data_IF_708460194820
#
_entry.id   IF_708460194820
#
_cell.length_a   1.000
_cell.length_b   1.000
_cell.length_c   1.000
_cell.angle_alpha   90.00
_cell.angle_beta   90.00
_cell.angle_gamma   90.00
#
_symmetry.space_group_name_H-M   'P 1'
#
loop_
_entity.id
_entity.type
_entity.pdbx_description
1 polymer ?
#
# COMPACT_ATOMS: atom_id res chain seq x y z
N UNK A 1 51.77 11.46 -15.51
CA UNK A 1 52.27 12.38 -16.41
C UNK A 1 50.74 12.67 -16.91
N UNK A 2 49.82 12.13 -17.45
CA UNK A 2 48.40 12.28 -18.28
C UNK A 2 47.48 12.97 -17.16
N UNK A 3 46.94 12.59 -16.07
CA UNK A 3 46.39 13.37 -15.12
C UNK A 3 46.74 14.77 -15.42
N UNK A 4 48.17 15.44 -15.01
CA UNK A 4 48.64 16.55 -14.38
C UNK A 4 47.82 17.79 -15.86
N UNK A 5 48.69 16.80 -17.02
CA UNK A 5 48.46 17.71 -18.39
C UNK A 5 46.88 17.64 -18.38
N UNK A 6 45.85 17.03 -18.46
CA UNK A 6 44.60 16.87 -18.18
C UNK A 6 44.07 17.61 -16.97
N UNK A 7 43.83 17.88 -16.56
CA UNK A 7 43.86 19.05 -15.29
C UNK A 7 44.09 20.11 -15.61
N UNK A 8 45.50 20.73 -16.11
CA UNK A 8 46.00 21.74 -16.98
C UNK A 8 45.10 22.02 -18.27
N UNK A 9 44.74 21.40 -19.21
CA UNK A 9 43.98 21.65 -20.36
C UNK A 9 42.36 22.07 -19.65
N UNK A 10 41.87 21.36 -18.80
CA UNK A 10 40.50 21.44 -18.33
C UNK A 10 40.47 23.32 -17.87
N UNK A 11 41.18 23.48 -16.67
CA UNK A 11 41.70 24.74 -16.30
C UNK A 11 41.68 25.92 -17.24
N UNK A 12 42.23 25.48 -18.59
CA UNK A 12 42.46 26.33 -19.50
C UNK A 12 41.26 26.24 -20.69
N UNK A 13 40.96 25.19 -20.87
CA UNK A 13 39.04 25.52 -21.38
C UNK A 13 38.29 25.98 -20.56
N UNK A 14 38.20 26.04 -19.13
CA UNK A 14 37.08 26.43 -18.15
C UNK A 14 37.25 28.01 -18.44
N UNK A 15 38.53 28.49 -18.42
CA UNK A 15 39.19 29.89 -18.32
C UNK A 15 38.78 30.61 -19.82
N UNK A 16 38.91 29.91 -20.91
CA UNK A 16 38.23 30.66 -22.21
C UNK A 16 36.78 30.90 -22.67
N UNK A 17 35.98 29.58 -22.02
CA UNK A 17 35.07 29.98 -21.76
C UNK A 17 34.10 31.09 -21.07
N UNK A 18 35.38 31.56 -19.87
CA UNK A 18 34.59 32.87 -18.93
C UNK A 18 35.12 33.93 -19.90
N UNK A 19 35.94 33.67 -20.90
CA UNK A 19 36.13 34.89 -21.72
C UNK A 19 35.89 35.01 -22.92
N UNK A 20 34.39 34.73 -23.14
CA UNK A 20 33.54 34.89 -24.50
C UNK A 20 34.05 33.39 -25.23
N UNK A 21 34.62 32.73 -25.24
CA UNK A 21 34.60 31.53 -26.07
C UNK A 21 33.67 30.27 -25.64
N UNK A 22 33.68 29.64 -26.61
CA UNK A 22 32.34 28.33 -26.71
C UNK A 22 32.59 27.56 -26.55
N UNK A 23 32.79 26.49 -25.64
CA UNK A 23 32.76 24.92 -25.17
C UNK A 23 32.12 24.01 -25.52
N UNK A 24 31.61 23.65 -26.67
CA UNK A 24 30.51 22.06 -26.98
C UNK A 24 31.42 21.31 -26.75
N UNK A 25 31.24 20.27 -25.12
CA UNK A 25 31.48 19.20 -25.13
C UNK A 25 30.28 17.71 -25.66
N UNK A 26 31.11 16.59 -25.62
CA UNK A 26 30.08 15.55 -26.10
C UNK A 26 30.71 14.65 -25.31
N UNK A 27 30.41 13.11 -25.46
CA UNK A 27 31.07 11.86 -24.82
C UNK A 27 32.21 11.61 -25.48
N UNK A 28 32.19 11.90 -26.81
CA UNK A 28 33.49 11.56 -28.10
C UNK A 28 34.37 12.70 -28.45
N UNK A 29 33.61 13.63 -28.51
CA UNK A 29 34.46 15.13 -29.11
C UNK A 29 34.33 16.50 -27.99
N UNK A 30 35.11 17.48 -27.86
CA UNK A 30 35.32 18.69 -27.26
C UNK A 30 35.57 19.60 -28.49
N UNK A 31 34.38 20.40 -28.80
CA UNK A 31 34.32 21.56 -29.20
C UNK A 31 35.24 22.79 -28.97
N UNK A 32 35.72 24.03 -29.50
CA UNK A 32 36.19 24.89 -28.97
C UNK A 32 36.28 26.02 -29.52
N UNK A 33 35.51 26.87 -29.74
CA UNK A 33 35.02 27.84 -31.04
C UNK A 33 35.32 29.46 -30.03
N UNK A 34 35.42 30.44 -31.05
CA UNK A 34 35.89 31.92 -31.00
C UNK A 34 37.02 32.31 -30.10
N UNK A 35 38.53 31.04 -30.46
CA UNK A 35 39.19 31.09 -30.32
C UNK A 35 40.35 32.64 -31.01
N UNK A 36 41.05 33.10 -29.91
CA UNK A 36 42.12 34.15 -30.15
C UNK A 36 43.27 33.45 -30.61
N UNK A 37 44.00 33.80 -31.81
CA UNK A 37 45.25 33.00 -31.97
C UNK A 37 46.19 32.53 -30.96
N UNK A 38 46.12 33.68 -29.65
CA UNK A 38 47.30 33.06 -28.79
C UNK A 38 46.77 31.52 -27.94
N UNK A 39 44.79 31.85 -27.43
CA UNK A 39 44.74 30.61 -26.88
C UNK A 39 44.83 29.45 -27.99
N UNK A 40 44.13 29.79 -28.97
CA UNK A 40 44.60 28.26 -29.70
C UNK A 40 46.10 27.29 -30.06
N UNK A 41 46.63 28.20 -29.96
CA UNK A 41 48.34 27.78 -29.97
C UNK A 41 48.21 27.06 -28.27
N UNK A 42 47.76 27.38 -26.99
CA UNK A 42 47.74 26.74 -25.88
C UNK A 42 46.73 25.97 -25.82
N UNK A 43 45.37 25.92 -26.12
CA UNK A 43 45.03 24.18 -26.50
C UNK A 43 45.39 23.39 -26.95
N UNK A 44 46.22 23.64 -28.10
CA UNK A 44 46.45 22.57 -28.86
C UNK A 44 47.56 21.97 -28.90
N UNK A 45 48.51 23.00 -28.23
CA UNK A 45 50.00 22.27 -27.42
C UNK A 45 48.60 21.64 -26.03
N UNK A 46 47.95 22.22 -25.30
CA UNK A 46 47.19 20.97 -24.22
C UNK A 46 46.73 19.72 -24.98
N UNK A 47 46.04 19.53 -26.19
CA UNK A 47 46.15 18.73 -26.78
C UNK A 47 46.38 17.59 -27.03
N UNK A 48 48.09 18.21 -27.48
CA UNK A 48 49.10 17.60 -27.72
C UNK A 48 49.91 16.81 -26.90
N UNK A 49 50.02 17.44 -25.87
CA UNK A 49 50.45 16.75 -24.53
C UNK A 49 49.92 15.64 -23.64
N UNK A 50 48.64 15.92 -23.71
CA UNK A 50 47.78 14.90 -23.79
C UNK A 50 47.25 13.50 -24.45
N UNK A 51 47.75 13.93 -25.48
CA UNK A 51 48.08 12.78 -26.54
C UNK A 51 47.02 12.52 -27.46
N UNK A 52 45.89 13.65 -27.40
CA UNK A 52 44.97 13.72 -28.18
C UNK A 52 44.29 14.17 -29.56
N UNK A 53 43.80 13.58 -30.48
CA UNK A 53 44.01 14.21 -31.88
C UNK A 53 43.14 15.23 -31.85
N UNK A 54 43.59 16.55 -32.80
CA UNK A 54 42.72 17.51 -32.80
C UNK A 54 43.14 18.01 -34.19
N UNK A 55 42.02 18.82 -34.59
CA UNK A 55 41.74 19.61 -35.82
C UNK A 55 41.61 21.39 -35.33
N UNK A 56 42.57 22.10 -36.33
CA UNK A 56 42.06 23.86 -36.14
C UNK A 56 41.72 24.04 -36.99
N UNK A 57 40.77 24.93 -37.29
CA UNK A 57 40.09 25.68 -37.65
C UNK A 57 40.25 26.90 -37.98
N UNK A 58 40.42 28.34 -39.16
CA UNK A 58 40.01 29.45 -39.18
C UNK A 58 38.93 30.09 -39.34
N UNK A 59 38.55 31.55 -38.92
CA UNK A 59 37.30 32.18 -39.59
C UNK A 59 36.26 31.56 -40.69
N UNK A 60 36.88 31.04 -41.52
CA UNK A 60 36.50 30.49 -42.88
C UNK A 60 36.27 29.10 -42.92
N UNK A 61 36.73 28.63 -41.65
CA UNK A 61 36.26 27.34 -41.57
C UNK A 61 37.19 26.11 -42.53
N UNK A 62 38.23 26.62 -43.18
CA UNK A 62 39.57 25.66 -43.39
C UNK A 62 40.11 25.34 -42.46
N UNK A 63 40.83 24.10 -42.60
CA UNK A 63 41.80 23.39 -41.18
C UNK A 63 42.86 24.56 -41.38
N UNK A 64 43.43 24.94 -40.44
CA UNK A 64 45.00 25.61 -40.66
C UNK A 64 46.08 24.54 -40.00
N UNK A 65 46.84 24.58 -40.43
CA UNK A 65 48.22 24.23 -39.40
C UNK A 65 48.85 25.25 -38.54
N UNK A 66 49.41 24.62 -37.44
CA UNK A 66 49.80 25.31 -36.23
C UNK A 66 50.41 26.80 -36.77
N UNK A 67 51.80 26.38 -38.00
CA UNK A 67 52.59 27.77 -38.09
C UNK A 67 51.65 29.02 -39.29
N UNK A 68 50.67 28.24 -39.39
CA UNK A 68 49.63 29.18 -40.12
C UNK A 68 48.47 30.14 -38.98
N UNK A 69 48.81 30.25 -38.09
CA UNK A 69 47.86 30.43 -36.77
C UNK A 69 48.33 32.11 -36.62
N UNK A 70 47.52 33.34 -37.54
CA UNK A 70 47.77 34.42 -37.12
C UNK A 70 45.96 35.11 -36.59
N UNK A 71 46.93 36.73 -36.30
CA UNK A 71 45.51 37.50 -35.54
C UNK A 71 44.06 37.50 -36.59
N UNK A 72 44.91 37.68 -37.68
CA UNK A 72 44.33 38.38 -39.00
C UNK A 72 43.34 37.32 -39.50
N UNK A 73 43.10 35.79 -39.55
CA UNK A 73 43.11 34.96 -39.95
C UNK A 73 41.32 34.26 -38.18
N UNK A 74 41.69 34.73 -37.71
CA UNK A 74 40.53 34.62 -36.48
C UNK A 74 38.96 34.85 -36.56
N UNK A 75 37.94 34.31 -36.10
CA UNK A 75 37.62 33.65 -34.76
C UNK A 75 38.65 32.18 -35.27
N UNK A 76 38.86 31.33 -34.12
CA UNK A 76 39.28 30.11 -34.66
C UNK A 76 38.28 28.84 -34.05
N UNK A 77 38.47 28.09 -34.67
CA UNK A 77 37.71 26.82 -34.27
C UNK A 77 39.06 25.58 -33.87
N UNK A 78 38.66 24.85 -32.56
CA UNK A 78 39.35 23.73 -32.32
C UNK A 78 38.48 22.40 -32.37
N UNK A 79 38.30 21.68 -32.56
CA UNK A 79 37.94 20.00 -31.99
C UNK A 79 39.23 19.31 -31.85
N UNK A 80 38.44 18.75 -30.72
CA UNK A 80 39.55 17.21 -30.90
C UNK A 80 39.08 15.88 -30.14
N UNK A 81 38.92 14.66 -30.74
CA UNK A 81 38.98 13.36 -30.27
C UNK A 81 38.87 13.28 -28.62
N UNK A 82 37.73 12.74 -28.11
CA UNK A 82 38.07 12.28 -26.97
C UNK A 82 38.65 10.83 -26.75
N UNK A 83 39.67 9.85 -26.12
CA UNK A 83 39.62 9.01 -25.49
C UNK A 83 38.36 7.88 -25.63
N UNK A 84 38.18 6.72 -26.77
CA UNK A 84 37.45 5.94 -26.34
C UNK A 84 37.36 5.27 -24.75
N UNK A 85 36.47 5.50 -23.92
CA UNK A 85 35.90 4.69 -22.68
C UNK A 85 35.27 3.57 -22.92
N UNK A 86 35.37 2.67 -21.44
CA UNK A 86 34.11 1.54 -21.26
C UNK A 86 32.91 2.13 -21.74
N UNK A 87 31.99 1.41 -22.46
CA UNK A 87 30.74 1.71 -22.74
C UNK A 87 29.70 2.45 -21.96
N UNK A 88 29.71 2.48 -20.91
CA UNK A 88 29.38 2.80 -19.55
C UNK A 88 30.36 3.74 -18.93
N UNK A 89 31.38 4.41 -19.42
CA UNK A 89 31.75 5.57 -18.53
C UNK A 89 32.07 6.42 -19.83
N UNK A 90 32.01 7.90 -19.13
CA UNK A 90 32.16 9.07 -20.00
C UNK A 90 33.32 9.70 -19.51
N UNK A 91 34.10 10.59 -19.95
CA UNK A 91 35.17 11.66 -19.48
C UNK A 91 34.33 13.04 -19.86
N UNK A 92 34.11 14.05 -18.94
CA UNK A 92 33.73 15.22 -18.89
C UNK A 92 35.44 16.45 -18.42
N UNK A 93 35.56 17.27 -19.01
CA UNK A 93 36.49 18.33 -19.11
C UNK A 93 36.15 19.49 -18.29
N UNK A 94 35.36 19.83 -18.82
CA UNK A 94 34.95 21.43 -18.95
C UNK A 94 33.78 21.61 -17.72
N UNK A 95 33.80 22.36 -17.03
CA UNK A 95 32.36 23.09 -16.47
C UNK A 95 30.81 22.83 -16.95
N UNK A 96 31.07 23.63 -18.27
CA UNK A 96 30.04 23.62 -19.19
C UNK A 96 29.80 22.29 -19.38
N UNK A 97 30.58 21.54 -20.09
CA UNK A 97 30.06 19.83 -20.22
C UNK A 97 29.74 18.84 -19.44
N UNK A 98 30.37 19.62 -17.67
CA UNK A 98 29.51 18.93 -17.01
C UNK A 98 28.28 19.45 -16.80
N UNK A 99 27.72 20.56 -16.67
CA UNK A 99 26.51 21.34 -16.63
C UNK A 99 25.52 20.83 -17.44
N UNK A 100 26.31 20.79 -19.22
CA UNK A 100 25.40 19.94 -20.26
C UNK A 100 24.46 18.62 -20.05
N UNK A 101 25.57 18.02 -19.54
CA UNK A 101 25.76 16.42 -19.39
C UNK A 101 24.59 16.48 -18.19
N UNK A 102 24.51 17.18 -16.61
CA UNK A 102 23.24 16.87 -15.79
C UNK A 102 22.51 17.31 -16.20
N UNK A 103 22.21 18.66 -17.17
CA UNK A 103 20.73 18.86 -17.67
C UNK A 103 20.27 17.81 -18.78
N UNK A 104 21.03 16.73 -19.54
CA UNK A 104 20.64 16.14 -20.37
C UNK A 104 20.13 14.72 -19.80
N UNK A 105 19.85 13.85 -20.63
CA UNK A 105 19.32 12.56 -20.56
C UNK A 105 20.23 11.33 -21.01
N UNK A 106 21.57 11.76 -20.65
CA UNK A 106 22.63 10.70 -20.96
C UNK A 106 22.76 10.17 -19.56
N UNK A 107 22.88 8.53 -20.28
CA UNK A 107 22.83 7.61 -19.32
C UNK A 107 24.24 6.69 -19.08
N UNK A 108 25.44 7.04 -18.26
CA UNK A 108 26.32 6.04 -17.91
C UNK A 108 26.20 6.37 -16.62
N UNK A 109 27.04 5.25 -15.86
CA UNK A 109 27.04 5.03 -14.78
C UNK A 109 28.06 5.22 -14.05
N UNK A 110 29.15 5.08 -14.53
CA UNK A 110 30.70 6.30 -14.54
C UNK A 110 30.92 7.51 -14.63
N UNK A 111 30.98 8.56 -14.46
CA UNK A 111 31.51 10.05 -15.09
C UNK A 111 32.84 10.37 -14.47
N UNK A 112 33.50 10.17 -15.43
CA UNK A 112 35.03 10.77 -14.63
C UNK A 112 34.99 12.46 -15.31
N UNK A 113 34.87 13.22 -14.17
CA UNK A 113 34.83 14.27 -13.90
C UNK A 113 36.18 15.31 -13.90
N UNK A 114 36.81 16.10 -14.71
CA UNK A 114 38.18 16.78 -13.92
C UNK A 114 37.61 18.28 -13.43
N UNK A 115 38.38 18.21 -12.76
CA UNK A 115 38.44 19.51 -11.19
C UNK A 115 37.53 18.90 -10.15
N UNK A 116 37.14 17.69 -10.05
CA UNK A 116 36.63 16.98 -9.01
C UNK A 116 37.47 16.51 -8.20
N UNK A 117 37.37 16.97 -7.11
CA UNK A 117 38.04 16.34 -5.92
C UNK A 117 38.24 15.15 -4.87
N UNK A 118 36.75 15.05 -4.95
CA UNK A 118 36.47 13.85 -4.14
C UNK A 118 35.11 13.20 -4.79
N UNK A 119 34.91 11.85 -5.10
CA UNK A 119 33.71 10.98 -5.70
C UNK A 119 32.04 11.36 -5.38
N UNK A 120 31.59 11.53 -6.14
CA UNK A 120 29.93 11.38 -5.75
C UNK A 120 29.49 10.27 -6.05
N UNK A 121 28.91 9.88 -4.78
CA UNK A 121 28.74 8.76 -4.86
C UNK A 121 26.84 8.64 -5.24
N UNK A 122 26.01 8.34 -6.39
CA UNK A 122 24.70 8.11 -6.11
C UNK A 122 23.90 7.19 -6.36
N UNK A 123 23.09 6.84 -6.12
CA UNK A 123 21.97 5.72 -6.19
C UNK A 123 22.12 5.07 -7.89
N UNK A 124 22.28 6.02 -8.71
CA UNK A 124 22.61 5.67 -9.84
C UNK A 124 23.84 5.77 -10.35
N UNK A 125 24.70 6.75 -10.34
CA UNK A 125 25.20 7.25 -10.89
C UNK A 125 26.89 7.20 -9.93
N UNK A 126 28.33 6.92 -10.62
CA UNK A 126 29.19 7.57 -9.70
C UNK A 126 29.46 8.82 -10.53
N UNK A 127 30.15 10.08 -9.96
CA UNK A 127 31.00 10.89 -10.59
C UNK A 127 32.16 10.74 -9.94
N UNK A 128 33.39 10.55 -10.37
CA UNK A 128 34.73 10.01 -9.93
C UNK A 128 35.78 10.63 -10.65
N UNK A 129 36.55 11.32 -9.68
CA UNK A 129 37.94 12.06 -9.73
C UNK A 129 38.82 12.06 -10.42
N UNK A 130 39.65 12.56 -11.59
CA UNK A 130 40.54 11.55 -12.58
C UNK A 130 41.72 10.73 -12.16
N UNK A 131 41.87 10.86 -10.97
CA UNK A 131 42.77 10.01 -9.93
C UNK A 131 42.80 9.26 -9.27
N UNK A 132 41.20 8.54 -9.28
CA UNK A 132 40.66 7.91 -8.88
C UNK A 132 40.83 6.59 -9.47
N UNK A 133 40.99 5.39 -8.82
CA UNK A 133 41.71 4.19 -9.78
C UNK A 133 40.83 2.67 -9.29
N UNK A 134 40.06 2.95 -8.45
CA UNK A 134 39.07 1.75 -8.48
C UNK A 134 37.77 1.79 -7.57
N UNK A 135 36.44 1.42 -8.07
CA UNK A 135 35.38 1.49 -6.94
C UNK A 135 34.42 0.30 -7.67
N UNK A 136 34.22 -0.81 -6.40
CA UNK A 136 33.34 -1.30 -6.56
C UNK A 136 31.85 -0.96 -7.02
N UNK A 137 31.12 -0.89 -7.90
CA UNK A 137 29.47 -0.34 -7.68
C UNK A 137 28.78 -1.27 -6.48
N UNK A 138 28.38 -0.16 -5.55
CA UNK A 138 27.18 -0.88 -4.73
C UNK A 138 25.74 -0.98 -5.69
N UNK A 139 25.06 -1.91 -4.86
CA UNK A 139 23.40 -2.22 -5.66
C UNK A 139 23.09 -1.07 -5.93
N UNK A 140 22.87 -1.01 -7.05
CA UNK A 140 21.56 0.31 -7.64
C UNK A 140 20.71 -0.24 -6.60
N UNK A 141 20.02 0.68 -5.99
CA UNK A 141 18.31 0.76 -5.46
C UNK A 141 17.51 1.03 -6.80
N UNK A 142 16.35 0.13 -6.70
CA UNK A 142 15.11 0.44 -7.64
C UNK A 142 14.61 1.19 -6.77
N UNK A 143 14.35 2.43 -7.60
CA UNK A 143 13.78 3.69 -7.06
C UNK A 143 12.07 3.59 -7.95
N UNK A 144 10.68 3.78 -7.14
CA UNK A 144 9.77 4.52 -7.98
C UNK A 144 10.19 5.60 -8.77
N UNK A 145 9.85 5.72 -10.13
CA UNK A 145 9.47 6.78 -11.10
C UNK A 145 8.97 7.96 -10.80
N UNK A 146 9.32 8.89 -10.02
CA UNK A 146 8.17 10.15 -9.70
C UNK A 146 7.21 10.90 -11.08
N UNK A 147 7.79 10.49 -12.04
CA UNK A 147 6.82 10.77 -13.13
C UNK A 147 5.45 9.72 -12.97
N UNK A 148 5.67 8.99 -11.81
CA UNK A 148 4.18 8.36 -11.72
C UNK A 148 3.08 8.79 -10.65
N UNK A 149 3.82 9.67 -9.75
CA UNK A 149 3.11 10.31 -8.63
C UNK A 149 3.09 11.60 -8.97
N UNK A 150 3.78 12.54 -9.39
CA UNK A 150 3.63 13.90 -10.12
C UNK A 150 2.72 14.66 -11.16
N UNK A 151 2.01 14.71 -11.32
CA UNK A 151 1.05 15.28 -11.96
C UNK A 151 1.43 16.74 -13.08
N UNK A 152 2.14 15.90 -14.25
CA UNK A 152 2.75 17.54 -15.20
C UNK A 152 1.91 17.44 -16.53
N UNK A 153 1.49 18.68 -16.56
CA UNK A 153 0.59 18.96 -17.67
C UNK A 153 0.73 19.88 -19.13
N UNK A 154 2.28 20.07 -18.59
CA UNK A 154 3.25 20.83 -19.94
C UNK A 154 3.89 20.10 -20.73
N UNK A 155 4.06 20.75 -21.78
CA UNK A 155 4.87 20.13 -22.79
C UNK A 155 6.42 19.96 -22.61
N UNK A 156 6.74 20.83 -21.91
CA UNK A 156 8.29 20.37 -21.25
C UNK A 156 7.60 19.54 -19.78
N UNK A 157 8.33 18.47 -19.54
CA UNK A 157 8.62 17.53 -18.47
C UNK A 157 9.81 18.06 -17.39
N UNK A 158 9.59 18.19 -16.07
CA UNK A 158 10.28 18.67 -15.20
C UNK A 158 10.81 18.24 -14.48
N UNK A 159 9.93 16.97 -14.10
CA UNK A 159 10.45 15.72 -13.32
C UNK A 159 10.74 15.37 -14.20
N UNK A 160 11.97 14.55 -13.05
CA UNK A 160 12.61 13.34 -13.77
C UNK A 160 12.23 12.28 -13.83
N UNK A 161 12.44 11.47 -14.93
CA UNK A 161 12.50 9.82 -15.03
C UNK A 161 12.87 8.68 -13.50
N UNK A 162 14.13 9.07 -13.05
CA UNK A 162 14.47 8.96 -11.82
C UNK A 162 15.42 9.85 -10.96
N UNK A 163 15.10 9.83 -9.92
CA UNK A 163 16.19 10.69 -9.07
C UNK A 163 17.32 9.71 -8.42
N UNK A 164 17.76 8.78 -8.54
CA UNK A 164 18.60 7.83 -8.24
C UNK A 164 19.70 8.80 -8.95
N UNK A 165 20.48 9.37 -9.76
CA UNK A 165 21.03 9.98 -9.62
C UNK A 165 21.68 11.22 -9.69
N UNK A 166 20.73 11.80 -8.97
CA UNK A 166 20.77 12.92 -7.76
C UNK A 166 20.68 12.81 -6.33
N UNK A 167 20.75 11.39 -5.63
CA UNK A 167 20.75 10.97 -4.67
C UNK A 167 21.84 10.54 -3.80
N UNK A 168 22.68 11.21 -2.79
CA UNK A 168 23.94 10.59 -2.65
C UNK A 168 23.29 9.05 -2.27
N UNK A 169 24.51 8.16 -2.48
CA UNK A 169 24.64 6.74 -1.92
C UNK A 169 24.96 7.54 0.45
N UNK A 170 25.78 8.30 0.26
CA UNK A 170 26.29 8.18 1.77
C UNK A 170 25.65 9.98 1.85
N UNK A 171 24.60 10.49 2.44
CA UNK A 171 24.87 11.37 2.76
C UNK A 171 25.91 12.30 3.76
N UNK A 172 26.88 12.14 4.40
CA UNK A 172 28.31 12.03 5.29
C UNK A 172 29.12 12.60 3.51
N UNK A 173 28.95 12.55 2.38
CA UNK A 173 30.06 12.59 1.48
C UNK A 173 29.67 14.41 0.99
N UNK A 174 28.69 14.96 1.28
CA UNK A 174 28.78 16.49 1.33
C UNK A 174 29.87 17.24 1.04
N UNK A 175 30.48 17.88 -0.31
CA UNK A 175 31.47 18.91 -0.09
C UNK A 175 31.42 20.62 -0.60
N UNK A 176 30.85 21.19 -0.04
CA UNK A 176 30.45 22.10 -0.79
C UNK A 176 31.76 23.55 -1.29
N UNK A 177 33.14 23.18 -0.88
CA UNK A 177 34.12 23.78 -1.00
C UNK A 177 34.51 23.40 -2.32
N UNK A 178 34.05 21.90 -3.12
CA UNK A 178 34.38 21.90 -4.91
C UNK A 178 33.68 22.48 -5.55
N UNK A 179 33.77 23.51 -6.44
CA UNK A 179 32.82 24.09 -7.47
C UNK A 179 32.40 23.10 -8.47
N UNK A 180 32.52 21.82 -8.37
CA UNK A 180 31.77 20.42 -9.57
C UNK A 180 31.09 20.16 -8.42
N UNK A 181 31.33 19.61 -7.24
CA UNK A 181 30.25 19.12 -6.21
C UNK A 181 29.14 20.19 -6.33
N UNK A 182 28.94 21.62 -6.11
CA UNK A 182 28.35 22.56 -6.00
C UNK A 182 27.04 22.45 -7.42
N UNK A 183 27.69 22.27 -8.56
CA UNK A 183 27.35 22.28 -10.08
C UNK A 183 26.07 21.58 -9.50
N UNK A 184 26.59 19.92 -9.35
CA UNK A 184 25.65 18.61 -9.57
C UNK A 184 24.57 19.02 -8.18
N UNK A 185 25.26 19.66 -6.72
CA UNK A 185 24.39 19.72 -6.00
C UNK A 185 22.86 20.40 -6.65
N UNK A 186 23.15 21.59 -7.56
CA UNK A 186 22.56 22.72 -7.77
C UNK A 186 21.69 21.71 -8.73
N UNK A 187 21.91 21.12 -9.37
CA UNK A 187 20.86 19.98 -10.64
C UNK A 187 20.41 19.19 -9.62
N UNK A 188 20.62 18.90 -8.60
CA UNK A 188 19.81 17.60 -7.93
C UNK A 188 18.78 18.07 -6.96
N UNK A 189 19.26 19.29 -6.82
CA UNK A 189 18.28 20.13 -5.72
C UNK A 189 16.76 20.66 -6.55
N UNK A 190 17.40 20.91 -7.97
CA UNK A 190 16.47 21.33 -8.78
C UNK A 190 15.50 19.95 -9.98
N UNK A 191 16.39 18.97 -9.36
CA UNK A 191 15.55 17.80 -9.93
C UNK A 191 14.37 17.07 -8.70
N UNK A 192 15.27 17.16 -7.60
CA UNK A 192 14.54 16.75 -6.26
C UNK A 192 13.52 17.61 -6.03
N UNK A 193 13.33 18.40 -5.84
CA UNK A 193 12.14 19.44 -5.46
C UNK A 193 10.55 19.41 -6.07
N UNK A 194 10.78 19.03 -7.50
CA UNK A 194 9.65 19.15 -8.23
C UNK A 194 9.08 18.09 -7.80
N UNK A 195 10.32 16.70 -7.36
CA UNK A 195 9.80 15.30 -7.82
C UNK A 195 9.12 15.18 -6.14
N UNK A 196 9.03 16.02 -5.89
CA UNK A 196 7.95 15.76 -4.49
C UNK A 196 6.72 16.12 -4.29
N UNK A 197 6.49 17.27 -4.88
CA UNK A 197 5.14 17.69 -5.38
C UNK A 197 4.12 17.13 -5.90
N UNK A 198 3.31 17.35 -5.71
CA UNK A 198 2.07 16.42 -6.39
C UNK A 198 1.42 16.66 -7.51
N UNK A 199 1.59 18.01 -8.33
CA UNK A 199 1.07 18.46 -9.58
C UNK A 199 2.57 20.10 -9.54
N UNK A 200 3.02 19.88 -10.98
CA UNK A 200 3.34 21.17 -11.48
C UNK A 200 2.58 21.91 -12.42
N UNK A 201 2.07 23.23 -11.52
CA UNK A 201 1.02 24.11 -12.45
C UNK A 201 1.42 24.19 -13.87
N UNK A 202 0.49 24.40 -14.53
CA UNK A 202 0.63 24.62 -16.48
C UNK A 202 1.08 25.94 -16.70
N UNK A 203 0.17 26.73 -15.62
CA UNK A 203 0.47 28.50 -16.61
C UNK A 203 1.47 29.01 -15.73
N UNK A 204 1.76 28.77 -14.43
CA UNK A 204 2.90 29.32 -13.31
C UNK A 204 4.19 28.64 -13.22
N UNK A 205 4.16 27.19 -13.44
CA UNK A 205 5.17 26.29 -13.50
C UNK A 205 5.55 26.11 -11.77
N UNK A 206 4.60 26.08 -10.76
CA UNK A 206 4.72 26.50 -9.52
C UNK A 206 4.54 24.67 -9.00
N UNK A 207 5.25 24.51 -8.27
CA UNK A 207 5.12 23.10 -7.26
C UNK A 207 3.67 23.24 -6.61
N UNK A 208 2.95 22.44 -6.46
CA UNK A 208 1.86 22.17 -5.94
C UNK A 208 2.10 20.96 -5.01
N UNK A 209 1.72 21.50 -3.53
CA UNK A 209 1.12 20.26 -2.73
C UNK A 209 -0.19 20.46 -1.85
N UNK A 210 -0.55 19.17 -1.70
CA UNK A 210 -1.98 19.10 -1.79
C UNK A 210 -2.52 18.72 -0.62
N UNK A 211 -3.13 19.64 0.46
CA UNK A 211 -3.05 19.35 1.83
C UNK A 211 -4.03 20.95 2.70
N UNK A 212 -4.30 20.64 3.72
CA UNK A 212 -5.17 21.84 3.85
C UNK A 212 -4.30 22.34 5.16
N UNK A 213 -3.81 23.88 4.62
CA UNK A 213 -4.25 24.25 2.99
C UNK A 213 -3.54 23.61 2.46
N UNK A 214 -3.70 23.95 1.33
CA UNK A 214 -2.92 23.86 -0.06
C UNK A 214 -2.12 24.93 -0.42
N UNK A 215 -0.65 24.43 -0.55
CA UNK A 215 0.68 24.98 -0.99
C UNK A 215 0.99 25.37 -2.51
N UNK A 216 1.21 26.40 -2.35
CA UNK A 216 1.92 26.59 -3.76
C UNK A 216 2.74 27.47 -4.15
N UNK A 217 4.34 26.14 -4.43
CA UNK A 217 5.46 27.39 -4.37
C UNK A 217 5.90 27.56 -5.49
N UNK A 218 6.59 28.83 -5.98
CA UNK A 218 6.70 29.14 -7.32
C UNK A 218 8.31 28.11 -7.58
N UNK A 219 8.68 28.27 -9.28
CA UNK A 219 9.24 27.72 -9.58
C UNK A 219 10.71 28.76 -9.36
N UNK A 220 12.18 27.71 -8.42
CA UNK A 220 13.34 28.24 -8.58
C UNK A 220 14.01 29.19 -9.31
N UNK A 221 14.38 30.23 -9.14
CA UNK A 221 14.86 31.36 -10.16
C UNK A 221 16.39 31.05 -10.72
N UNK A 222 16.46 31.02 -11.71
CA UNK A 222 17.47 30.79 -12.65
C UNK A 222 18.70 31.26 -11.59
N UNK A 223 19.00 32.35 -11.16
CA UNK A 223 20.31 33.05 -10.80
C UNK A 223 20.64 33.07 -9.18
N UNK A 224 19.54 31.90 -8.49
CA UNK A 224 19.69 31.62 -7.53
C UNK A 224 20.01 30.64 -7.01
N UNK A 225 21.45 31.26 -5.93
CA UNK A 225 22.50 30.28 -5.65
C UNK A 225 21.64 29.48 -4.62
N UNK A 226 21.00 28.18 -5.17
CA UNK A 226 20.24 27.23 -4.30
C UNK A 226 21.01 26.88 -3.36
N UNK A 227 21.80 26.00 -3.59
CA UNK A 227 22.89 25.51 -3.10
C UNK A 227 23.28 25.97 -1.45
N UNK A 228 23.91 27.81 -1.21
CA UNK A 228 24.17 28.11 -0.60
C UNK A 228 23.21 28.62 0.25
N UNK A 229 21.84 29.03 0.23
CA UNK A 229 20.63 29.71 0.10
C UNK A 229 20.45 28.47 1.29
N UNK A 230 19.91 26.88 0.56
CA UNK A 230 19.79 25.60 1.69
C UNK A 230 20.29 25.12 2.52
N UNK A 231 21.92 25.35 2.05
CA UNK A 231 23.00 24.79 2.90
C UNK A 231 22.94 23.66 3.08
N UNK A 232 23.88 22.88 3.85
CA UNK A 232 23.98 21.57 4.29
C UNK A 232 23.48 20.42 4.57
N UNK A 233 22.58 21.55 5.58
CA UNK A 233 21.31 20.71 6.60
C UNK A 233 20.19 20.36 5.99
N UNK A 234 19.92 21.91 5.25
CA UNK A 234 18.29 21.78 4.49
C UNK A 234 19.02 20.75 2.52
N UNK A 235 19.91 20.56 2.29
CA UNK A 235 20.13 19.62 1.28
C UNK A 235 20.21 17.97 1.89
N UNK A 236 20.53 17.77 3.26
CA UNK A 236 20.67 16.89 3.58
C UNK A 236 18.99 15.88 3.76
N UNK A 237 18.22 17.31 4.72
CA UNK A 237 17.23 16.90 4.81
C UNK A 237 16.05 16.38 3.40
N UNK A 238 16.43 17.74 2.65
CA UNK A 238 15.63 17.76 1.23
C UNK A 238 16.27 16.32 0.50
N UNK A 239 17.43 14.99 0.57
CA UNK A 239 17.61 13.98 0.39
C UNK A 239 17.27 12.91 1.35
N UNK A 240 17.20 13.16 2.59
CA UNK A 240 16.26 12.15 3.32
C UNK A 240 14.56 11.81 3.06
N UNK A 241 14.32 13.04 2.48
CA UNK A 241 12.47 13.06 2.24
C UNK A 241 12.48 12.34 1.11
N UNK A 242 13.40 12.48 0.05
CA UNK A 242 13.31 12.22 -1.27
C UNK A 242 13.32 10.54 -1.28
N UNK A 243 14.39 10.42 -0.35
CA UNK A 243 14.80 8.68 -0.09
C UNK A 243 13.60 8.00 0.55
N UNK A 244 12.98 8.31 1.71
CA UNK A 244 12.15 8.28 1.99
C UNK A 244 10.84 8.02 1.34
N UNK A 245 10.40 8.77 0.66
CA UNK A 245 9.42 8.79 -0.14
C UNK A 245 9.53 7.71 -1.83
N UNK A 246 10.60 7.67 -2.14
CA UNK A 246 10.76 6.84 -3.11
C UNK A 246 11.33 5.35 -2.97
N UNK A 247 11.69 5.20 -1.54
CA UNK A 247 12.59 3.91 -1.34
C UNK A 247 11.78 2.30 -1.82
N UNK A 248 10.87 2.45 -1.39
CA UNK A 248 9.80 1.40 -1.83
C UNK A 248 8.69 1.84 -2.62
N UNK A 249 8.71 1.19 -3.95
CA UNK A 249 7.80 1.40 -5.18
C UNK A 249 6.67 0.97 -4.46
N UNK A 250 6.01 -0.62 -3.26
CA UNK A 250 4.60 -0.15 -3.08
C UNK A 250 4.40 0.74 -2.21
N UNK A 251 4.80 1.52 -1.53
CA UNK A 251 4.42 2.19 -0.30
C UNK A 251 4.65 4.10 -0.97
N UNK A 252 5.35 4.21 -2.10
CA UNK A 252 6.08 5.24 -2.33
C UNK A 252 4.70 6.67 -2.88
N UNK A 253 3.95 5.59 -3.04
CA UNK A 253 2.29 6.74 -2.90
C UNK A 253 1.72 7.06 -2.20
N UNK A 254 1.70 6.12 -0.87
CA UNK A 254 1.03 6.89 0.48
C UNK A 254 2.28 7.75 1.04
N UNK A 255 3.27 7.03 1.41
CA UNK A 255 4.60 8.15 1.28
C UNK A 255 4.21 9.59 1.31
N UNK A 256 4.52 9.24 -0.53
CA UNK A 256 4.45 10.86 -1.37
C UNK A 256 3.18 11.68 -0.50
N UNK A 257 2.03 10.91 -1.02
CA UNK A 257 0.66 11.77 -0.09
C UNK A 257 1.12 12.40 1.53
N UNK A 258 1.57 11.41 2.10
CA UNK A 258 1.75 12.08 3.51
C UNK A 258 2.69 12.89 3.51
N UNK A 259 3.97 12.91 2.65
CA UNK A 259 5.16 14.04 2.76
C UNK A 259 4.25 15.09 2.64
N UNK A 260 3.57 15.03 1.50
CA UNK A 260 3.49 16.64 0.43
C UNK A 260 1.97 17.20 1.33
N UNK A 261 1.25 16.32 2.11
CA UNK A 261 0.03 16.92 2.76
C UNK A 261 0.88 17.74 4.40
N UNK A 262 1.83 16.84 4.79
CA UNK A 262 2.49 17.44 5.84
C UNK A 262 3.41 18.87 5.52
N UNK A 263 4.16 18.91 4.23
CA UNK A 263 4.37 19.75 4.03
C UNK A 263 3.97 20.94 3.63
N UNK A 264 2.76 20.63 2.51
CA UNK A 264 1.64 21.59 2.94
C UNK A 264 1.05 22.12 4.13
N UNK A 265 0.90 21.32 4.87
CA UNK A 265 0.63 21.78 6.71
C UNK A 265 1.20 22.97 6.97
N UNK A 266 2.69 22.61 6.97
CA UNK A 266 3.86 23.06 7.56
C UNK A 266 4.48 24.53 6.88
N UNK A 267 4.50 24.45 5.40
CA UNK A 267 5.05 25.69 4.52
C UNK A 267 4.76 27.13 4.19
N UNK A 268 3.12 27.26 5.36
CA UNK A 268 2.56 28.43 5.55
C UNK A 268 2.56 29.05 4.03
N UNK A 269 2.37 30.31 4.36
CA UNK A 269 2.88 31.62 2.90
C UNK A 269 3.88 32.07 2.72
N UNK A 270 5.17 31.13 2.14
CA UNK A 270 6.16 31.49 1.61
C UNK A 270 6.45 32.07 -0.28
N UNK A 271 6.79 32.90 -0.33
CA UNK A 271 6.79 33.21 -1.57
C UNK A 271 8.83 32.84 -2.37
N UNK A 272 9.63 32.33 -1.18
CA UNK A 272 10.50 31.71 -1.86
C UNK A 272 10.90 30.32 -1.34
N UNK A 273 11.15 29.49 -2.64
CA UNK A 273 10.78 27.72 -2.21
C UNK A 273 12.20 27.35 -1.78
N UNK A 274 13.11 27.65 -1.67
CA UNK A 274 14.45 27.29 -1.37
C UNK A 274 14.18 27.83 0.45
N UNK A 275 14.10 29.03 0.44
CA UNK A 275 13.49 28.93 1.99
C UNK A 275 12.50 28.18 2.67
N UNK A 276 11.17 27.71 2.07
CA UNK A 276 10.47 27.13 2.63
C UNK A 276 10.67 25.97 2.94
N UNK A 277 11.77 25.13 1.74
CA UNK A 277 11.94 23.83 2.09
C UNK A 277 13.04 23.54 3.36
N UNK A 278 13.94 24.91 3.30
CA UNK A 278 15.10 24.85 4.56
C UNK A 278 14.27 24.82 5.69
N UNK A 279 12.86 25.91 5.91
CA UNK A 279 12.78 25.56 7.03
C UNK A 279 11.89 24.34 7.64
N UNK A 280 11.10 24.20 6.86
CA UNK A 280 10.00 23.09 6.98
C UNK A 280 9.99 21.73 6.42
N UNK A 281 11.02 21.72 5.65
CA UNK A 281 11.50 20.17 4.83
C UNK A 281 11.34 18.75 5.84
N UNK A 282 12.32 19.15 6.73
CA UNK A 282 12.69 18.03 8.27
C UNK A 282 11.52 17.89 9.06
N UNK A 283 10.61 18.97 9.35
CA UNK A 283 9.35 18.72 10.37
C UNK A 283 8.36 18.28 9.21
N UNK A 284 8.04 18.37 8.19
CA UNK A 284 7.32 17.39 7.28
C UNK A 284 7.62 16.39 7.00
N UNK A 285 9.09 15.85 6.88
CA UNK A 285 9.45 14.48 6.64
C UNK A 285 8.92 14.00 7.86
N UNK A 286 9.68 14.34 9.40
CA UNK A 286 8.95 13.66 10.53
C UNK A 286 7.39 13.91 10.68
N UNK A 287 7.15 14.13 10.59
CA UNK A 287 5.28 14.30 10.65
C UNK A 287 4.79 13.30 9.66
N UNK A 288 5.05 12.93 8.56
CA UNK A 288 4.88 12.25 7.52
C UNK A 288 5.24 10.62 8.17
N UNK A 289 6.66 10.32 8.49
CA UNK A 289 7.07 9.57 9.17
C UNK A 289 5.83 9.44 9.95
N UNK A 290 5.36 9.49 10.97
CA UNK A 290 4.45 9.33 12.25
C UNK A 290 3.40 9.26 12.10
N UNK A 291 2.71 10.25 10.61
CA UNK A 291 1.50 10.02 9.99
C UNK A 291 1.19 8.58 9.64
N UNK A 292 2.47 7.85 8.93
CA UNK A 292 2.79 6.63 8.17
C UNK A 292 2.41 5.72 9.16
N UNK A 293 3.40 5.79 10.29
CA UNK A 293 3.20 4.77 11.32
C UNK A 293 1.98 4.55 12.05
N UNK A 294 1.12 6.00 12.00
CA UNK A 294 -0.36 5.71 12.45
C UNK A 294 -1.34 4.33 12.22
N UNK A 295 -0.81 5.29 10.06
CA UNK A 295 -1.84 4.09 9.31
C UNK A 295 -1.39 3.03 9.12
N UNK A 296 -0.76 2.51 9.42
CA UNK A 296 -0.49 1.29 9.47
C UNK A 296 -0.24 0.55 10.55
N UNK A 297 -0.75 1.48 12.12
CA UNK A 297 -1.30 0.92 13.07
C UNK A 297 -2.59 1.12 13.22
N UNK A 298 -3.13 1.76 12.62
CA UNK A 298 -5.17 1.55 12.62
C UNK A 298 -5.50 0.40 11.40
N UNK A 299 -4.52 0.46 10.41
CA UNK A 299 -4.96 -0.93 9.44
C UNK A 299 -5.03 -1.83 10.42
N UNK A 300 -3.90 -1.86 11.21
CA UNK A 300 -3.61 -3.70 12.34
C UNK A 300 -4.61 -3.62 13.19
N UNK A 301 -4.91 -2.39 13.93
CA UNK A 301 -6.21 -2.09 14.55
C UNK A 301 -7.76 -2.74 14.32
N UNK A 302 -8.19 -2.08 12.77
CA UNK A 302 -9.10 -2.59 12.08
C UNK A 302 -8.83 -3.80 11.90
N UNK A 303 -8.16 -4.62 11.64
CA UNK A 303 -7.63 -6.35 10.95
C UNK A 303 -8.19 -6.81 12.07
N UNK A 304 -7.36 -6.18 13.62
CA UNK A 304 -7.88 -6.96 15.04
C UNK A 304 -9.55 -7.03 15.25
N UNK A 305 -9.75 -5.69 15.35
CA UNK A 305 -11.30 -5.92 15.41
C UNK A 305 -12.29 -6.03 14.58
N UNK A 306 -11.65 -6.69 13.19
CA UNK A 306 -12.61 -7.41 11.78
C UNK A 306 -12.32 -9.25 12.36
N UNK A 307 -11.12 -9.55 13.31
CA UNK A 307 -11.37 -10.53 13.73
C UNK A 307 -11.96 -10.68 14.73
N UNK A 308 -12.07 -9.64 15.55
CA UNK A 308 -13.16 -10.21 16.88
C UNK A 308 -14.69 -10.17 16.44
N UNK A 309 -14.95 -9.32 15.60
CA UNK A 309 -16.32 -9.24 14.98
C UNK A 309 -16.68 -10.53 13.95
N UNK A 310 -15.41 -11.48 13.50
CA UNK A 310 -15.60 -13.07 13.21
C UNK A 310 -16.10 -13.75 14.13
N UNK A 311 -14.94 -13.55 15.12
CA UNK A 311 -15.26 -14.76 16.52
C UNK A 311 -16.67 -14.19 17.11
N UNK A 312 -16.97 -13.45 17.12
CA UNK A 312 -18.47 -12.98 17.96
C UNK A 312 -19.62 -13.42 17.00
N UNK A 313 -19.57 -13.19 15.49
CA UNK A 313 -20.41 -13.31 14.59
C UNK A 313 -20.47 -15.39 14.45
N UNK A 314 -19.49 -16.00 14.48
CA UNK A 314 -19.47 -17.32 14.59
C UNK A 314 -19.73 -17.75 15.73
N UNK A 315 -19.65 -17.56 17.17
CA UNK A 315 -20.03 -17.56 18.11
C UNK A 315 -21.77 -17.44 18.29
N UNK A 316 -22.65 -16.46 17.70
CA UNK A 316 -23.71 -16.15 17.84
C UNK A 316 -24.73 -16.98 16.50
N UNK A 317 -23.84 -17.45 15.29
CA UNK A 317 -24.22 -18.78 14.42
C UNK A 317 -24.09 -20.09 15.09
N UNK A 318 -23.02 -20.27 15.85
CA UNK A 318 -23.21 -21.48 16.50
C UNK A 318 -24.19 -21.59 17.43
N UNK A 319 -24.54 -20.52 18.37
CA UNK A 319 -25.53 -20.36 19.55
C UNK A 319 -27.00 -20.71 18.83
N UNK A 320 -27.31 -19.67 17.66
CA UNK A 320 -28.53 -19.88 17.19
C UNK A 320 -28.57 -21.56 16.50
N UNK A 321 -27.98 -22.29 16.12
CA UNK A 321 -27.61 -23.44 15.49
C UNK A 321 -27.85 -24.55 16.72
N UNK A 322 -27.40 -24.44 18.19
CA UNK A 322 -27.32 -24.78 19.56
C UNK A 322 -29.14 -24.69 19.76
N UNK A 323 -29.66 -23.61 19.56
CA UNK A 323 -30.93 -23.07 20.23
C UNK A 323 -31.68 -24.04 19.20
N UNK A 324 -31.58 -24.05 17.74
CA UNK A 324 -32.55 -25.12 17.14
C UNK A 324 -32.24 -26.68 17.22
N UNK A 325 -31.17 -27.05 18.06
CA UNK A 325 -31.27 -27.72 18.13
C UNK A 325 -31.85 -28.69 19.47
N UNK A 326 -31.91 -27.84 20.42
CA UNK A 326 -32.77 -28.00 22.08
C UNK A 326 -34.05 -28.12 21.71
N UNK A 327 -34.71 -27.19 20.79
CA UNK A 327 -35.82 -27.21 20.42
C UNK A 327 -36.61 -28.31 19.16
N UNK A 328 -35.43 -29.31 18.67
CA UNK A 328 -35.58 -30.57 18.01
C UNK A 328 -35.83 -30.72 18.97
N UNK A 329 -34.71 -31.09 20.05
CA UNK A 329 -34.82 -32.09 20.78
C UNK A 329 -36.55 -31.74 21.67
N UNK A 330 -36.40 -30.91 22.34
CA UNK A 330 -37.42 -30.80 23.25
C UNK A 330 -38.77 -31.40 22.45
N UNK A 331 -39.25 -30.91 21.32
CA UNK A 331 -39.94 -31.20 20.24
C UNK A 331 -40.14 -32.83 20.15
N UNK A 332 -39.36 -33.39 19.91
CA UNK A 332 -39.32 -34.80 19.90
C UNK A 332 -39.26 -35.24 21.43
N UNK A 333 -39.04 -35.12 22.48
CA UNK A 333 -39.19 -35.69 23.91
C UNK A 333 -40.85 -35.24 23.91
N UNK A 334 -41.37 -34.20 23.69
CA UNK A 334 -42.41 -34.02 23.84
C UNK A 334 -43.84 -35.01 23.23
N UNK A 335 -43.30 -35.38 21.70
CA UNK A 335 -43.52 -35.93 20.88
C UNK A 335 -43.91 -37.64 21.42
N UNK A 336 -42.88 -37.93 22.04
CA UNK A 336 -42.38 -39.17 22.45
C UNK A 336 -43.51 -39.64 23.72
N UNK A 337 -43.64 -38.45 24.37
CA UNK A 337 -44.47 -38.28 25.70
C UNK A 337 -46.18 -38.29 25.40
N UNK A 338 -46.62 -37.42 24.35
CA UNK A 338 -47.38 -37.94 23.81
C UNK A 338 -47.92 -39.07 23.33
N UNK A 339 -47.40 -39.41 22.81
CA UNK A 339 -46.56 -40.76 22.12
C UNK A 339 -47.44 -42.06 22.94
N UNK A 340 -46.52 -42.13 23.98
CA UNK A 340 -46.44 -43.00 24.78
C UNK A 340 -47.96 -43.01 26.08
N UNK A 341 -48.26 -42.02 26.10
CA UNK A 341 -49.60 -41.19 26.80
C UNK A 341 -51.05 -41.33 26.20
N UNK A 342 -51.06 -41.58 24.79
CA UNK A 342 -51.90 -41.93 23.75
C UNK A 342 -52.04 -43.15 24.32
N UNK A 343 -50.75 -44.23 23.37
CA UNK A 343 -50.78 -45.43 23.95
C UNK A 343 -51.34 -46.30 25.23
N UNK A 344 -51.08 -45.65 26.24
CA UNK A 344 -51.67 -45.99 27.33
C UNK A 344 -52.82 -45.39 28.23
N UNK A 345 -52.99 -44.18 27.47
CA UNK A 345 -55.29 -44.13 27.46
C UNK A 345 -55.71 -45.21 26.31
N UNK A 346 -55.75 -45.43 25.24
CA UNK A 346 -56.06 -46.25 24.10
C UNK A 346 -55.98 -48.24 25.33
N UNK A 347 -54.97 -48.05 26.48
CA UNK A 347 -55.00 -49.76 26.75
C UNK A 347 -56.03 -49.14 28.05
N UNK A 348 -56.02 -48.42 28.79
CA UNK A 348 -56.42 -48.04 30.20
C UNK A 348 -58.27 -47.98 30.50
N UNK A 349 -58.61 -46.63 29.20
CA UNK A 349 -59.87 -45.91 29.24
C UNK A 349 -60.49 -46.02 28.23
N UNK A 350 -59.70 -47.37 27.18
CA UNK A 350 -60.86 -47.97 25.68
C UNK A 350 -60.68 -46.80 25.02
N UNK A 351 -59.88 -45.04 24.90
CA UNK A 351 -60.22 -44.28 23.97
C UNK A 351 -60.25 -44.29 22.27
N UNK A 352 -61.63 -43.30 21.96
CA UNK A 352 -61.77 -43.30 20.21
C UNK A 352 -60.44 -43.49 19.39
N UNK A 353 -59.80 -44.72 18.63
CA UNK A 353 -59.06 -45.09 17.48
C UNK A 353 -58.85 -43.80 16.81
N UNK A 354 -60.14 -43.05 16.14
CA UNK A 354 -60.03 -41.70 15.31
C UNK A 354 -59.26 -40.45 15.97
N UNK A 355 -59.58 -40.51 17.07
CA UNK A 355 -58.93 -39.65 18.21
C UNK A 355 -57.49 -39.72 17.86
N UNK A 356 -57.17 -40.58 18.71
CA UNK A 356 -55.37 -41.29 18.80
C UNK A 356 -54.63 -40.91 17.07
N UNK A 357 -55.33 -41.48 16.17
CA UNK A 357 -55.19 -41.33 14.85
C UNK A 357 -54.76 -39.80 14.37
N UNK A 358 -55.71 -38.70 14.38
CA UNK A 358 -55.74 -37.38 14.11
C UNK A 358 -54.66 -36.69 14.81
N UNK A 359 -54.35 -36.85 16.31
CA UNK A 359 -53.93 -36.37 17.35
C UNK A 359 -51.89 -36.64 16.90
N UNK A 360 -51.77 -37.92 16.88
CA UNK A 360 -50.76 -38.40 16.37
C UNK A 360 -50.64 -37.95 14.85
N UNK A 361 -51.57 -37.49 13.96
CA UNK A 361 -50.84 -37.07 12.67
C UNK A 361 -50.52 -35.47 12.77
N UNK A 362 -51.38 -34.86 13.37
CA UNK A 362 -50.83 -33.37 13.81
C UNK A 362 -49.58 -33.27 14.33
N UNK A 363 -49.01 -33.68 15.79
CA UNK A 363 -47.88 -34.09 16.19
C UNK A 363 -46.68 -34.50 14.85
N UNK A 364 -46.78 -35.64 14.23
CA UNK A 364 -46.27 -35.56 12.96
C UNK A 364 -45.50 -34.47 12.08
N UNK A 365 -46.92 -34.17 11.76
CA UNK A 365 -46.88 -32.87 10.84
C UNK A 365 -46.15 -31.78 11.78
N UNK A 366 -45.98 -31.50 12.90
CA UNK A 366 -45.57 -30.25 13.65
C UNK A 366 -44.53 -30.97 13.60
N UNK A 367 -43.75 -31.91 14.25
CA UNK A 367 -42.14 -32.17 14.05
C UNK A 367 -41.44 -32.33 12.84
N UNK A 368 -42.48 -32.76 11.84
CA UNK A 368 -41.75 -32.66 10.55
C UNK A 368 -41.60 -30.62 10.15
N UNK A 369 -42.84 -30.03 10.74
CA UNK A 369 -42.20 -28.87 10.44
C UNK A 369 -41.32 -28.15 10.97
N UNK A 370 -40.94 -28.48 12.28
CA UNK A 370 -39.53 -28.28 12.53
C UNK A 370 -38.28 -28.83 12.26
N UNK A 371 -38.16 -30.10 12.24
CA UNK A 371 -37.12 -30.53 11.15
C UNK A 371 -36.99 -29.81 10.10
N UNK A 372 -37.30 -29.27 9.41
CA UNK A 372 -37.60 -28.91 8.57
C UNK A 372 -37.33 -27.43 7.74
N UNK A 373 -37.68 -26.99 9.09
CA UNK A 373 -37.32 -25.31 8.94
C UNK A 373 -35.62 -25.56 9.83
N UNK A 374 -34.95 -26.55 10.52
CA UNK A 374 -34.01 -26.67 10.87
C UNK A 374 -32.62 -26.82 10.20
N UNK A 375 -33.36 -27.50 9.14
CA UNK A 375 -32.37 -28.10 8.08
C UNK A 375 -32.38 -26.65 6.72
N UNK A 376 -33.72 -26.36 6.56
CA UNK A 376 -33.89 -24.95 5.97
C UNK A 376 -33.10 -23.70 6.11
N UNK A 377 -32.77 -23.90 7.55
CA UNK A 377 -32.05 -22.62 8.30
C UNK A 377 -30.96 -22.92 8.60
N UNK A 378 -30.32 -23.87 8.52
CA UNK A 378 -28.62 -24.22 8.56
C UNK A 378 -28.45 -24.07 6.97
N UNK A 379 -29.03 -24.94 5.92
CA UNK A 379 -28.98 -24.70 4.35
C UNK A 379 -28.25 -22.77 4.14
N UNK A 380 -29.31 -22.50 4.45
CA UNK A 380 -29.54 -20.93 4.06
C UNK A 380 -28.59 -20.46 4.60
N UNK A 381 -27.87 -20.62 6.13
CA UNK A 381 -26.45 -20.28 6.44
C UNK A 381 -25.06 -20.35 5.96
N UNK A 382 -25.19 -21.84 5.52
CA UNK A 382 -23.84 -21.97 4.56
C UNK A 382 -23.85 -21.36 3.28
N UNK A 383 -25.18 -21.05 2.79
CA UNK A 383 -24.88 -20.21 1.66
C UNK A 383 -24.74 -18.85 1.58
N UNK A 384 -25.08 -18.15 2.71
CA UNK A 384 -24.41 -16.28 3.33
C UNK A 384 -23.22 -16.64 3.72
N UNK A 385 -22.58 -17.98 4.38
CA UNK A 385 -20.78 -17.79 4.59
C UNK A 385 -20.41 -18.09 3.10
N UNK A 386 -20.47 -18.57 2.11
CA UNK A 386 -19.93 -18.82 0.85
C UNK A 386 -20.30 -17.43 0.25
N UNK A 387 -21.17 -16.48 0.40
CA UNK A 387 -21.05 -15.45 0.00
C UNK A 387 -19.89 -14.24 0.82
N UNK A 388 -20.24 -14.23 2.06
CA UNK A 388 -19.13 -13.49 3.10
C UNK A 388 -18.11 -13.59 2.74
N UNK A 389 -17.19 -15.04 2.20
CA UNK A 389 -16.17 -15.28 2.58
C UNK A 389 -15.42 -14.64 0.99
N UNK A 390 -16.13 -14.19 0.01
CA UNK A 390 -15.67 -13.29 -1.23
C UNK A 390 -15.74 -11.74 -1.10
N UNK A 391 -16.78 -11.01 -0.02
CA UNK A 391 -16.99 -9.64 0.09
C UNK A 391 -16.16 -9.19 1.20
N UNK A 392 -16.20 -10.03 2.24
CA UNK A 392 -15.94 -9.53 3.69
C UNK A 392 -14.32 -10.19 3.85
N UNK A 393 -13.76 -11.25 3.95
CA UNK A 393 -12.75 -12.16 4.45
C UNK A 393 -11.39 -12.72 3.44
N UNK A 394 -11.23 -12.02 2.32
CA UNK A 394 -9.95 -12.03 1.20
C UNK A 394 -9.15 -12.01 1.62
N UNK A 395 -8.73 -11.47 2.92
CA UNK A 395 -7.74 -11.33 3.22
C UNK A 395 -7.10 -12.46 4.50
N UNK A 396 -8.09 -13.38 4.95
CA UNK A 396 -7.75 -14.60 5.93
C UNK A 396 -7.43 -15.62 4.89
N UNK A 397 -6.10 -16.61 5.06
CA UNK A 397 -6.30 -17.80 4.51
C UNK A 397 -6.86 -18.37 4.89
N UNK A 398 -6.74 -19.91 3.18
CA UNK A 398 -7.84 -19.97 3.38
C UNK A 398 -7.66 -21.92 4.88
N UNK A 399 -6.86 -21.86 5.15
CA UNK A 399 -6.42 -22.42 6.30
C UNK A 399 -7.10 -21.94 7.94
N UNK A 400 -6.78 -20.74 7.84
CA UNK A 400 -7.52 -20.05 9.25
C UNK A 400 -8.97 -19.65 8.87
N UNK A 401 -9.65 -19.60 7.61
CA UNK A 401 -11.15 -19.58 7.41
C UNK A 401 -11.35 -20.64 7.70
N UNK A 402 -10.65 -21.76 7.41
CA UNK A 402 -11.63 -23.38 7.67
C UNK A 402 -11.49 -24.05 9.22
N UNK A 403 -10.74 -23.44 9.80
CA UNK A 403 -10.50 -23.37 10.97
C UNK A 403 -11.13 -22.56 11.97
N UNK A 404 -11.38 -21.50 11.58
CA UNK A 404 -12.43 -20.28 12.21
C UNK A 404 -14.03 -20.69 12.38
N UNK A 405 -14.08 -20.49 10.49
CA UNK A 405 -15.56 -20.60 10.54
C UNK A 405 -16.44 -21.93 9.39
N UNK A 406 -15.26 -22.45 8.83
CA UNK A 406 -15.87 -24.02 8.44
C UNK A 406 -16.76 -24.86 9.12
N UNK A 407 -14.84 -25.38 10.17
CA UNK A 407 -14.97 -26.27 10.63
C UNK A 407 -16.45 -26.26 11.69
N UNK A 408 -15.99 -25.71 12.72
CA UNK A 408 -17.13 -25.52 14.09
C UNK A 408 -18.88 -25.52 13.29
N UNK A 409 -19.14 -25.19 12.35
CA UNK A 409 -20.25 -24.45 11.25
C UNK A 409 -20.51 -26.00 11.06
N UNK A 410 -19.65 -26.89 10.75
CA UNK A 410 -20.04 -27.90 10.15
C UNK A 410 -20.32 -29.12 11.32
N UNK A 411 -19.60 -29.01 12.60
CA UNK A 411 -19.92 -29.70 13.68
C UNK A 411 -21.06 -29.34 14.36
N UNK A 412 -21.56 -27.93 14.31
CA UNK A 412 -22.80 -27.70 14.69
C UNK A 412 -24.15 -28.74 14.00
N UNK A 413 -23.97 -28.58 12.75
CA UNK A 413 -24.64 -29.17 11.33
C UNK A 413 -24.77 -30.42 11.40
N UNK A 414 -23.97 -31.06 11.85
CA UNK A 414 -23.78 -32.60 12.12
C UNK A 414 -24.35 -32.40 13.40
N UNK A 415 -24.16 -32.14 14.13
CA UNK A 415 -25.05 -32.22 15.76
C UNK A 415 -26.87 -32.00 15.59
N UNK A 416 -26.83 -31.42 14.36
CA UNK A 416 -28.35 -31.03 14.15
C UNK A 416 -29.06 -32.20 13.46
N UNK A 417 -28.30 -32.48 12.45
CA UNK A 417 -28.75 -33.81 11.40
C UNK A 417 -28.39 -35.15 11.80
N UNK A 418 -27.96 -35.62 13.06
CA UNK A 418 -27.78 -36.53 13.96
C UNK A 418 -29.18 -36.54 14.92
N UNK A 419 -29.48 -35.54 15.47
CA UNK A 419 -30.47 -35.12 16.67
C UNK A 419 -31.73 -35.50 15.72
N UNK A 420 -31.59 -34.77 14.32
CA UNK A 420 -33.37 -34.86 13.88
C UNK A 420 -33.34 -36.26 13.26
N UNK A 421 -32.48 -36.95 13.27
CA UNK A 421 -32.56 -38.02 12.17
C UNK A 421 -33.06 -39.10 13.45
N UNK A 422 -32.46 -39.28 14.24
CA UNK A 422 -33.03 -40.40 15.21
C UNK A 422 -34.03 -39.66 16.29
N UNK A 423 -34.29 -38.22 16.39
CA UNK A 423 -35.68 -38.44 16.81
C UNK A 423 -36.87 -38.57 15.96
N UNK A 424 -36.74 -37.75 14.72
CA UNK A 424 -37.44 -38.57 13.62
C UNK A 424 -37.65 -39.88 13.86
N UNK A 425 -36.95 -40.83 13.78
CA UNK A 425 -37.09 -42.47 13.59
C UNK A 425 -37.83 -42.87 14.90
N UNK A 426 -37.78 -41.75 16.33
CA UNK A 426 -38.42 -42.69 17.18
C UNK A 426 -39.31 -42.15 17.55
N UNK A 427 -39.83 -40.60 16.77
CA UNK A 427 -41.78 -40.37 16.69
C UNK A 427 -42.26 -41.13 15.54
N UNK A 428 -41.56 -41.73 14.23
CA UNK A 428 -41.81 -42.50 13.49
C UNK A 428 -42.36 -43.88 13.87
N UNK A 429 -41.38 -44.75 14.36
CA UNK A 429 -41.82 -45.75 15.80
C UNK A 429 -42.66 -45.58 16.41
N UNK A 430 -42.68 -44.50 17.33
CA UNK A 430 -44.07 -44.30 17.77
C UNK A 430 -45.52 -44.05 17.21
N UNK A 431 -45.61 -43.52 16.47
CA UNK A 431 -46.71 -43.24 15.65
C UNK A 431 -47.16 -44.68 14.92
N UNK A 432 -46.23 -45.29 14.05
CA UNK A 432 -46.54 -46.74 13.89
C UNK A 432 -46.98 -47.65 15.12
N UNK A 433 -46.39 -48.16 16.35
CA UNK A 433 -47.00 -48.38 17.02
C UNK A 433 -48.32 -48.06 17.77
N UNK A 434 -48.54 -46.41 17.58
CA UNK A 434 -49.93 -46.19 18.26
C UNK A 434 -51.18 -46.58 17.37
N UNK A 435 -50.59 -46.22 15.88
CA UNK A 435 -51.60 -46.88 15.11
C UNK A 435 -51.98 -48.08 15.44
N UNK A 436 -50.92 -49.38 15.47
CA UNK A 436 -51.51 -50.45 15.33
C UNK A 436 -51.88 -50.66 16.90
N UNK A 437 -51.65 -50.17 18.00
CA UNK A 437 -52.69 -50.28 19.05
C UNK A 437 -53.92 -49.88 18.67
N UNK A 438 -53.89 -48.91 18.44
CA UNK A 438 -55.33 -47.86 17.97
C UNK A 438 -56.15 -48.96 16.75
N UNK A 439 -55.64 -49.73 15.85
CA UNK A 439 -56.19 -50.34 15.11
C UNK A 439 -56.50 -52.13 15.77
N UNK A 440 -55.62 -52.24 16.54
CA UNK A 440 -55.91 -53.59 17.48
C UNK A 440 -57.46 -54.00 18.15
N UNK A 441 -58.17 -54.87 17.60
CA UNK A 441 -59.42 -55.12 18.31
C UNK A 441 -59.52 -55.12 19.86
N UNK A 442 -60.65 -53.80 20.24
CA UNK A 442 -60.52 -54.18 21.67
C UNK A 442 -60.78 -55.38 22.10
N UNK A 443 -60.56 -56.34 22.61
CA UNK A 443 -60.55 -57.09 23.53
C UNK A 443 -61.83 -57.04 23.97
N UNK A 444 -63.19 -57.42 24.18
CA UNK A 444 -64.61 -57.18 25.05
C UNK A 444 -63.85 -58.16 26.14
N UNK A 445 -63.56 -56.98 26.88
CA UNK A 445 -63.99 -56.75 28.71
C UNK A 445 -65.62 -56.74 28.10
N UNK A 446 -66.10 -57.49 28.81
CA UNK A 446 -67.55 -58.21 29.06
C UNK A 446 -67.98 -57.38 30.35
N UNK A 447 -69.50 -56.85 29.87
CA UNK A 447 -69.62 -55.76 30.07
C UNK A 447 -70.03 -55.64 32.01
N UNK A 448 -70.61 -54.50 32.49
CA UNK A 448 -71.24 -53.89 33.95
C UNK A 448 -71.77 -55.48 35.18
N UNK A 449 -70.97 -55.81 36.05
CA UNK A 449 -71.34 -55.76 37.23
C UNK A 449 -72.42 -54.38 37.91
N UNK A 450 -73.89 -54.94 37.55
CA UNK A 450 -75.12 -54.69 38.02
C UNK A 450 -75.39 -54.27 39.66
N UNK A 451 -75.20 -53.49 40.02
CA UNK A 451 -75.74 -53.11 41.45
C UNK A 451 -77.31 -53.61 41.87
N UNK A 452 -77.05 -53.66 43.32
CA UNK A 452 -78.28 -53.70 43.89
C UNK A 452 -78.21 -52.44 44.84
N UNK A 453 -79.16 -51.31 45.04
CA UNK A 453 -79.10 -50.74 46.17
C UNK A 453 -80.07 -51.21 47.20
N UNK A 454 -81.04 -50.06 48.18
CA UNK A 454 -80.53 -48.50 49.19
C UNK A 454 -80.04 -49.08 49.96
N UNK A 455 -79.42 -47.64 50.46
CA UNK A 455 -80.01 -47.26 52.36
C UNK A 455 -79.63 -45.91 52.54
N UNK A 456 -80.85 -44.77 52.61
CA UNK A 456 -81.02 -43.38 53.33
C UNK A 456 -80.53 -43.11 54.43
N UNK A 457 -79.15 -42.20 54.16
CA UNK A 457 -79.65 -41.22 55.44
C UNK A 457 -78.37 -40.02 55.27
N UNK A 458 -78.50 -38.63 55.05
CA UNK A 458 -78.20 -37.79 55.01
C UNK A 458 -78.81 -37.11 56.99
N UNK A 459 -78.55 -36.19 57.11
CA UNK A 459 -77.66 -34.87 56.76
C UNK A 459 -76.95 -34.36 58.24
N UNK A 460 -75.65 -33.45 57.74
CA UNK A 460 -75.57 -32.22 57.80
C UNK A 460 -73.99 -31.79 58.41
N UNK A 461 -73.35 -30.89 58.24
CA UNK A 461 -73.32 -29.09 58.85
C UNK A 461 -72.05 -28.65 57.77
N UNK A 462 -72.04 -27.50 56.56
CA UNK A 462 -72.35 -26.12 56.53
C UNK A 462 -70.72 -26.20 57.31
N UNK A 463 -70.11 -25.71 56.63
CA UNK A 463 -68.38 -24.73 56.48
C UNK A 463 -68.17 -23.59 56.18
N UNK A 464 -68.57 -22.43 56.02
CA UNK A 464 -67.96 -21.26 55.41
C UNK A 464 -66.50 -20.45 55.12
N UNK A 465 -66.57 -19.84 54.18
CA UNK A 465 -66.19 -18.22 53.67
C UNK A 465 -64.68 -18.53 53.75
N UNK A 466 -63.97 -17.87 52.95
CA UNK A 466 -62.47 -17.75 51.92
C UNK A 466 -61.45 -16.63 52.67
N UNK A 467 -60.67 -16.75 51.79
CA UNK A 467 -60.05 -15.32 52.24
C UNK A 467 -58.86 -15.41 50.54
N UNK A 468 -59.36 -14.48 49.71
CA UNK A 468 -58.62 -14.33 48.64
C UNK A 468 -57.49 -13.14 48.86
N UNK A 469 -56.33 -13.05 48.08
CA UNK A 469 -55.06 -12.68 48.25
C UNK A 469 -54.57 -12.48 47.02
N UNK A 470 -54.99 -11.21 45.92
CA UNK A 470 -54.62 -10.20 45.06
C UNK A 470 -53.09 -10.21 45.03
N UNK A 471 -52.34 -10.21 44.31
CA UNK A 471 -50.97 -9.14 43.99
C UNK A 471 -50.85 -8.36 42.66
N UNK A 472 -50.87 -7.10 42.87
CA UNK A 472 -51.03 -6.69 41.27
C UNK A 472 -49.83 -6.37 40.68
N UNK A 473 -49.45 -5.92 39.40
CA UNK A 473 -48.54 -5.31 38.65
C UNK A 473 -48.29 -3.92 38.74
N UNK A 474 -46.89 -3.75 38.10
CA UNK A 474 -46.72 -2.41 37.50
C UNK A 474 -46.04 -1.58 38.00
N UNK A 475 -44.66 -1.12 37.75
CA UNK A 475 -43.87 -0.27 36.86
C UNK A 475 -44.37 1.11 37.18
N UNK A 476 -43.67 2.01 37.35
CA UNK A 476 -42.23 2.49 36.17
C UNK A 476 -41.05 2.00 36.41
#
# INVERSE_FOLDING_TARGET
MIASSLRTLALALDRFVAGNSFVHETPETIIVSELAAEAVLEVSQGFAEVGWRHVVFDGAGSETEHDDIADDFGPYRISAQKPKLGADEILLLTASGFGDWLAGSALAKTVIVVGLDTAIATEEVRFVPLESTNFDLSTAMTLRSPRTLVHEYGALRVVPQSIGRWLLSDPKTWSDANQRFRQWAEHAIRAILPSLANEIDQNTGAYVFRGPPRLSLPPVATDADTVRDLGKHGFGELQAAARWVYELDREAETKHTLFATELARTGGNHADTIKCIKENVAFALEGAKIAYQMSLAKVSADNLRALADLRKAVTDETGKITDATRQVAAAVASALGIGIGLIAARVAANAPSLLIVAVMTIVCAYIFVVIYSGHRFAALQRQLRDVWRNQIYRFLSEEDYSKLVVRPGRDAERILNVVSLAGGIAVAVTFVVAITVALAPARDTVPARSQPGPASAQPTSAGSRPASVTTPGATP
#
